data_IF_201937038476
#
_entry.id   IF_201937038476
#
_cell.length_a   1.000
_cell.length_b   1.000
_cell.length_c   1.000
_cell.angle_alpha   90.00
_cell.angle_beta   90.00
_cell.angle_gamma   90.00
#
_symmetry.space_group_name_H-M   'P 1'
#
loop_
_entity.id
_entity.type
_entity.pdbx_description
1 polymer ?
#
# COMPACT_ATOMS: atom_id res chain seq x y z
N UNK A 1 11.99 -17.94 0.48
CA UNK A 1 11.90 -17.18 1.82
C UNK A 1 11.41 -16.13 1.51
N UNK A 2 12.02 -15.11 0.76
CA UNK A 2 11.76 -13.35 0.45
C UNK A 2 10.15 -13.10 0.80
N UNK A 3 9.84 -14.06 -0.37
CA UNK A 3 7.98 -14.05 -0.51
C UNK A 3 7.02 -14.18 0.68
N UNK A 4 6.96 -15.07 1.45
CA UNK A 4 6.90 -15.43 2.63
C UNK A 4 6.86 -14.12 3.75
N UNK A 5 8.39 -13.54 3.69
CA UNK A 5 8.79 -12.94 4.62
C UNK A 5 8.15 -11.88 4.31
N UNK A 6 7.27 -11.20 2.79
CA UNK A 6 7.12 -9.81 2.11
C UNK A 6 5.02 -10.41 2.81
N UNK A 7 4.63 -11.49 2.84
CA UNK A 7 3.52 -11.89 3.13
C UNK A 7 3.06 -11.95 4.56
N UNK A 8 4.23 -12.27 5.32
CA UNK A 8 3.94 -12.21 6.41
C UNK A 8 3.82 -10.55 6.88
N UNK A 9 4.94 -9.85 6.43
CA UNK A 9 5.06 -8.65 6.77
C UNK A 9 3.99 -7.62 6.70
N UNK A 10 3.48 -7.99 5.39
CA UNK A 10 2.01 -7.35 4.55
C UNK A 10 1.02 -7.83 5.32
N UNK A 11 0.66 -9.08 5.76
CA UNK A 11 -0.22 -9.38 7.11
C UNK A 11 0.30 -8.59 8.21
N UNK A 12 1.34 -8.45 8.95
CA UNK A 12 1.88 -7.58 9.72
C UNK A 12 1.56 -6.19 9.78
N UNK A 13 1.45 -5.61 8.63
CA UNK A 13 1.03 -4.43 8.42
C UNK A 13 -0.16 -4.04 9.01
N UNK A 14 -0.96 -5.17 8.33
CA UNK A 14 -2.42 -5.23 8.07
C UNK A 14 -2.84 -5.64 10.09
N UNK A 15 -2.07 -5.57 10.26
CA UNK A 15 -2.42 -5.88 11.80
C UNK A 15 -2.04 -4.65 13.05
N UNK A 16 -0.71 -4.05 12.58
CA UNK A 16 -0.21 -3.20 13.07
C UNK A 16 -0.36 -1.84 12.59
N UNK A 17 -1.44 -1.94 11.27
CA UNK A 17 -1.97 -0.69 11.00
C UNK A 17 -3.25 -0.35 11.22
N UNK A 18 -3.85 -1.76 11.58
CA UNK A 18 -5.56 -1.84 12.11
C UNK A 18 -5.62 -2.06 13.73
N UNK A 19 -5.06 -1.59 14.59
CA UNK A 19 -4.90 -1.61 15.78
C UNK A 19 -5.89 -1.43 16.40
N UNK A 20 -7.33 -1.84 16.21
CA UNK A 20 -8.61 -1.52 16.62
C UNK A 20 -9.01 -3.29 16.41
N UNK A 21 -8.67 -3.85 15.76
CA UNK A 21 -8.86 -4.98 14.81
C UNK A 21 -7.74 -6.84 15.66
N UNK A 22 -8.36 -7.32 16.36
CA UNK A 22 -7.58 -8.47 16.57
C UNK A 22 -7.41 -9.53 15.08
N UNK A 23 -6.38 -10.50 14.94
CA UNK A 23 -5.79 -10.98 13.86
C UNK A 23 -6.93 -11.73 13.35
N UNK A 24 -8.07 -12.39 14.27
CA UNK A 24 -9.32 -13.30 13.69
C UNK A 24 -10.16 -12.06 13.75
N UNK A 25 -10.09 -11.09 13.77
CA UNK A 25 -11.19 -10.29 13.45
C UNK A 25 -11.30 -9.83 12.46
N UNK A 26 -9.84 -9.19 11.84
CA UNK A 26 -9.23 -8.96 10.50
C UNK A 26 -9.42 -10.64 9.56
N UNK A 27 -9.26 -11.34 9.84
CA UNK A 27 -9.44 -12.67 9.26
C UNK A 27 -10.96 -13.09 8.80
N UNK A 28 -11.85 -12.54 9.76
CA UNK A 28 -13.23 -12.74 9.47
C UNK A 28 -13.89 -11.20 8.78
N UNK A 29 -13.15 -10.32 9.34
CA UNK A 29 -13.25 -8.69 7.80
C UNK A 29 -13.22 -9.35 6.29
N UNK A 30 -12.12 -9.82 6.47
CA UNK A 30 -11.35 -10.57 5.41
C UNK A 30 -12.36 -12.01 4.59
N UNK A 31 -12.98 -12.50 5.47
CA UNK A 31 -14.17 -13.60 4.90
C UNK A 31 -15.28 -13.26 4.93
N UNK A 32 -15.60 -11.89 5.15
CA UNK A 32 -16.98 -11.39 5.19
C UNK A 32 -17.11 -9.94 3.71
N UNK A 33 -16.06 -10.31 3.19
CA UNK A 33 -15.53 -8.85 2.06
C UNK A 33 -16.01 -7.42 2.81
N UNK A 34 -16.11 -7.27 3.73
CA UNK A 34 -16.47 -5.97 4.48
C UNK A 34 -15.59 -4.74 3.85
N UNK A 35 -16.23 -4.01 3.51
CA UNK A 35 -15.11 -2.38 3.35
C UNK A 35 -14.81 -1.93 4.43
N UNK A 36 -13.31 -2.23 4.58
CA UNK A 36 -12.68 -1.79 5.42
C UNK A 36 -11.56 -1.43 4.90
N UNK A 37 -10.17 -0.66 5.40
CA UNK A 37 -10.61 0.14 7.02
C UNK A 37 -9.82 1.35 6.82
N UNK A 38 -10.09 1.54 8.20
CA UNK A 38 -9.60 2.89 9.10
C UNK A 38 -7.87 2.61 9.12
N UNK A 39 -7.02 3.67 8.87
CA UNK A 39 -6.02 3.52 9.02
C UNK A 39 -5.17 4.86 10.37
N UNK A 40 -4.18 4.10 11.22
CA UNK A 40 -3.74 5.27 12.13
C UNK A 40 -2.31 5.46 12.23
N UNK A 41 -2.47 6.90 12.07
CA UNK A 41 -0.85 6.88 12.50
C UNK A 41 -0.92 7.06 13.94
N UNK A 42 0.50 6.93 13.94
CA UNK A 42 1.31 6.78 15.47
C UNK A 42 1.48 8.05 16.01
N UNK A 43 1.00 9.37 15.47
CA UNK A 43 1.54 10.45 15.98
C UNK A 43 1.08 12.01 15.78
N UNK A 44 -0.68 11.83 15.40
CA UNK A 44 -1.37 12.52 14.74
C UNK A 44 -2.99 12.32 14.24
N UNK A 45 -3.68 11.77 15.03
CA UNK A 45 -4.95 11.57 14.65
C UNK A 45 -5.04 9.87 13.84
N UNK A 46 -6.68 9.84 14.00
CA UNK A 46 -7.08 8.66 12.97
C UNK A 46 -7.39 9.33 11.44
N UNK A 47 -7.12 9.01 10.15
CA UNK A 47 -7.49 9.63 9.18
C UNK A 47 -8.07 8.59 8.52
N UNK A 48 -9.34 8.29 8.38
CA UNK A 48 -10.52 7.14 7.85
C UNK A 48 -10.12 7.54 6.50
N UNK A 49 -9.44 6.43 5.55
CA UNK A 49 -9.74 6.44 4.32
C UNK A 49 -10.25 5.33 3.84
N UNK A 50 -11.47 5.21 3.20
CA UNK A 50 -12.54 4.05 2.52
C UNK A 50 -11.67 3.66 1.10
N UNK A 51 -11.17 2.48 1.26
CA UNK A 51 -10.95 1.54 0.18
C UNK A 51 -12.08 0.69 0.48
N UNK A 52 -12.16 0.27 -1.14
CA UNK A 52 -13.29 -1.19 -1.41
C UNK A 52 -13.00 -2.17 -1.81
N UNK A 53 -11.64 -2.44 -2.07
CA UNK A 53 -10.84 -3.80 -2.04
C UNK A 53 -9.93 -3.75 -1.38
N UNK A 54 -10.09 -5.55 -1.08
CA UNK A 54 -8.83 -5.81 0.22
C UNK A 54 -7.54 -5.86 -0.81
N UNK A 55 -7.40 -5.84 -1.97
CA UNK A 55 -5.76 -5.73 -2.71
C UNK A 55 -5.58 -4.21 -2.53
N UNK A 56 -6.85 -3.12 -3.14
CA UNK A 56 -6.20 -1.92 -3.05
C UNK A 56 -6.11 -1.25 -1.59
N UNK A 57 -6.43 -2.23 -0.80
CA UNK A 57 -6.35 -1.60 1.23
C UNK A 57 -5.15 -2.12 1.34
N UNK A 58 -4.24 -3.62 0.93
CA UNK A 58 -3.16 -4.10 1.10
C UNK A 58 -2.20 -3.56 0.35
N UNK A 59 -2.08 -2.97 -0.43
CA UNK A 59 -1.21 -1.95 -1.81
C UNK A 59 -0.97 -0.66 -0.55
N UNK A 60 -2.16 0.18 -0.78
CA UNK A 60 -1.82 1.17 0.14
C UNK A 60 -1.76 1.46 1.53
N UNK A 61 -1.69 -0.38 2.55
CA UNK A 61 -0.91 -0.69 3.64
C UNK A 61 0.44 -0.53 3.37
N UNK A 62 1.36 -1.38 2.56
CA UNK A 62 2.38 -1.29 1.90
C UNK A 62 2.80 -0.33 2.04
N UNK A 63 2.51 0.62 1.09
CA UNK A 63 3.09 2.17 0.55
C UNK A 63 3.11 3.15 1.86
N UNK A 64 2.29 2.59 2.44
CA UNK A 64 1.85 3.39 3.54
C UNK A 64 2.96 3.41 4.57
N UNK A 65 3.34 2.47 4.74
CA UNK A 65 4.02 1.89 6.05
C UNK A 65 5.61 2.33 5.36
N UNK A 66 5.53 1.55 3.88
CA UNK A 66 7.10 1.64 3.22
C UNK A 66 7.74 0.03 3.52
N UNK A 67 6.89 -1.04 4.23
CA UNK A 67 6.94 -2.46 3.96
C UNK A 67 6.49 -3.00 2.81
N UNK A 68 6.92 -2.59 1.42
CA UNK A 68 6.28 -2.66 0.07
C UNK A 68 7.72 -3.51 -0.86
N UNK A 69 7.22 -3.81 -1.74
CA UNK A 69 8.56 -4.77 -2.74
C UNK A 69 9.18 -3.55 -3.43
N UNK A 70 9.59 -2.80 -2.61
CA UNK A 70 10.59 -1.20 -3.31
C UNK A 70 12.33 -2.05 -2.70
N UNK A 71 12.95 -1.33 -3.48
CA UNK A 71 14.52 -1.63 -3.37
C UNK A 71 14.96 -1.00 -2.03
N UNK A 72 14.81 0.01 -1.34
CA UNK A 72 15.18 0.21 -0.43
C UNK A 72 14.45 -0.99 0.95
N UNK A 73 13.14 -1.29 0.88
CA UNK A 73 12.79 -1.99 1.76
C UNK A 73 13.35 -3.78 1.63
N UNK A 74 13.34 -3.93 0.15
CA UNK A 74 13.84 -5.53 -0.13
C UNK A 74 15.50 -5.75 0.41
N UNK A 75 16.72 -4.49 0.39
CA UNK A 75 17.58 -4.49 0.79
C UNK A 75 17.92 -4.56 2.46
N UNK A 76 17.17 -3.84 2.88
CA UNK A 76 16.87 -3.49 4.27
C UNK A 76 16.16 -5.31 4.96
N UNK A 77 16.01 -5.84 4.36
CA UNK A 77 15.37 -7.58 4.72
C UNK A 77 16.40 -8.74 4.13
N UNK A 78 17.42 -8.47 3.25
CA UNK A 78 18.48 -9.40 2.51
C UNK A 78 17.27 -9.78 1.60
N UNK A 79 16.93 -9.21 1.31
CA UNK A 79 15.93 -9.79 -0.59
C UNK A 79 16.32 -9.13 -2.08
N UNK A 80 17.02 -8.27 -1.24
CA UNK A 80 17.61 -7.17 -2.90
C UNK A 80 19.38 -7.22 -2.30
N UNK A 81 20.10 -6.99 -3.06
CA UNK A 81 21.40 -6.78 -3.37
C UNK A 81 22.03 -5.31 -2.76
N UNK A 82 20.70 -4.60 -3.33
CA UNK A 82 20.95 -3.00 -3.86
C UNK A 82 19.39 -2.43 -3.18
N UNK A 83 19.49 -1.31 -2.50
CA UNK A 83 18.08 -0.25 -1.95
C UNK A 83 18.70 0.47 -3.41
N UNK A 84 19.52 0.85 -4.38
CA UNK A 84 19.21 1.23 -5.67
C UNK A 84 18.18 0.78 -6.94
N UNK A 85 17.20 1.71 -7.43
CA UNK A 85 16.76 1.47 -8.54
C UNK A 85 17.96 1.08 -10.07
N UNK A 86 17.77 0.20 -10.61
CA UNK A 86 18.42 -0.11 -11.46
C UNK A 86 18.23 0.28 -12.53
N UNK A 87 17.36 1.24 -13.04
CA UNK A 87 16.65 2.41 -14.03
C UNK A 87 17.53 3.54 -13.84
N UNK A 88 17.10 4.11 -12.38
CA UNK A 88 17.22 5.53 -11.70
C UNK A 88 18.67 5.50 -10.82
N UNK A 89 19.68 4.31 -10.55
CA UNK A 89 20.82 4.22 -10.47
C UNK A 89 20.81 5.22 -9.15
N UNK A 90 19.52 5.26 -8.03
CA UNK A 90 19.53 6.12 -7.20
C UNK A 90 18.55 5.18 -5.99
N UNK A 91 18.64 5.39 -4.60
CA UNK A 91 17.93 5.04 -3.43
C UNK A 91 16.88 5.11 -3.53
N UNK A 92 15.83 4.02 -3.67
CA UNK A 92 14.11 3.57 -4.51
C UNK A 92 13.62 3.73 -2.89
N UNK A 93 13.06 4.59 -2.36
CA UNK A 93 12.08 4.62 -1.02
C UNK A 93 10.71 4.88 -2.35
N UNK A 94 9.29 4.53 -1.15
CA UNK A 94 8.29 4.65 -1.74
C UNK A 94 7.87 6.08 -2.74
N UNK A 95 8.24 7.24 -2.18
CA UNK A 95 8.01 8.18 -2.93
C UNK A 95 8.75 8.35 -4.16
N UNK A 96 10.23 7.77 -4.23
CA UNK A 96 10.66 7.31 -5.59
C UNK A 96 9.95 7.10 -6.40
N UNK A 97 9.79 5.66 -5.99
CA UNK A 97 8.82 4.82 -6.87
C UNK A 97 7.81 5.56 -7.49
N UNK A 98 6.89 6.21 -6.51
CA UNK A 98 5.75 6.89 -6.85
C UNK A 98 5.91 7.98 -7.93
N UNK A 99 6.99 9.03 -7.91
CA UNK A 99 6.82 10.09 -8.71
C UNK A 99 7.98 10.32 -9.45
N UNK A 100 9.21 9.77 -9.41
CA UNK A 100 10.72 9.93 -9.49
C UNK A 100 11.55 9.07 -10.95
N UNK A 101 10.77 7.73 -10.37
CA UNK A 101 11.27 6.80 -11.44
C UNK A 101 10.96 6.73 -13.09
N UNK A 102 11.86 6.83 -13.81
CA UNK A 102 12.21 6.81 -15.02
C UNK A 102 11.50 5.75 -15.59
N UNK A 103 11.62 4.70 -15.34
CA UNK A 103 10.96 3.17 -15.72
C UNK A 103 9.46 3.69 -16.10
N UNK A 104 8.83 4.07 -14.66
CA UNK A 104 7.49 4.33 -14.97
C UNK A 104 6.41 5.70 -15.22
N UNK A 105 7.54 6.32 -16.39
CA UNK A 105 7.43 7.69 -16.32
C UNK A 105 5.65 7.82 -17.14
N UNK A 106 5.73 6.80 -18.08
CA UNK A 106 4.85 6.25 -19.03
C UNK A 106 3.58 5.99 -17.91
N UNK A 107 2.98 5.91 -17.09
CA UNK A 107 2.23 5.63 -15.91
C UNK A 107 1.81 6.96 -15.27
N UNK A 108 2.54 8.16 -15.26
CA UNK A 108 2.33 8.94 -13.83
C UNK A 108 1.43 9.79 -14.72
N UNK A 109 1.22 9.76 -15.75
CA UNK A 109 -0.05 10.86 -16.79
C UNK A 109 -1.38 10.74 -15.82
N UNK A 110 -2.06 9.88 -15.30
CA UNK A 110 -2.99 9.43 -14.66
C UNK A 110 -2.96 10.16 -13.25
N UNK A 111 -2.16 9.97 -12.90
CA UNK A 111 -1.81 10.68 -11.21
C UNK A 111 -1.22 12.07 -11.18
N UNK A 112 -0.53 12.04 -12.23
CA UNK A 112 -0.39 13.69 -12.23
C UNK A 112 -1.65 14.70 -12.75
N UNK A 113 -2.99 13.71 -13.29
CA UNK A 113 -3.96 14.48 -14.01
C UNK A 113 -4.84 14.50 -12.83
N UNK A 114 -5.15 13.52 -11.76
CA UNK A 114 -6.02 12.88 -10.25
C UNK A 114 -4.89 14.09 -8.96
N UNK A 115 -3.48 14.03 -9.36
CA UNK A 115 -3.09 14.75 -8.26
C UNK A 115 -2.83 16.51 -8.15
N UNK A 116 -3.09 16.99 -9.73
CA UNK A 116 -2.95 18.10 -9.75
C UNK A 116 -2.08 19.19 -9.42
N UNK A 117 -2.10 20.05 -8.51
CA UNK A 117 -1.01 21.09 -7.72
C UNK A 117 -0.53 20.05 -7.07
N UNK A 118 -1.25 19.18 -6.24
CA UNK A 118 -0.15 18.37 -4.68
C UNK A 118 0.34 16.93 -5.67
N UNK A 119 0.97 16.96 -6.80
CA UNK A 119 1.44 15.74 -7.50
C UNK A 119 2.59 16.08 -6.83
N UNK A 120 3.18 14.73 -6.01
CA UNK A 120 4.55 14.64 -5.61
C UNK A 120 4.60 14.38 -3.90
N UNK A 121 3.31 15.26 -3.67
CA UNK A 121 3.17 14.82 -1.96
C UNK A 121 2.41 13.95 -1.42
N UNK A 122 3.79 13.37 -1.00
CA UNK A 122 3.27 11.96 -0.56
C UNK A 122 2.22 11.34 0.54
N UNK A 123 1.63 12.56 0.73
CA UNK A 123 0.58 12.31 1.95
C UNK A 123 -0.30 12.54 1.12
N UNK A 124 -0.69 13.36 0.97
CA UNK A 124 -2.07 13.88 0.22
C UNK A 124 -1.97 12.41 -0.98
N UNK A 125 -0.91 12.00 -1.95
CA UNK A 125 -1.33 10.81 -2.49
C UNK A 125 -1.69 9.66 -1.79
N UNK A 126 -1.26 9.66 -0.54
CA UNK A 126 -1.57 8.38 0.17
C UNK A 126 -2.84 8.60 1.29
N UNK A 127 -3.30 9.96 1.03
CA UNK A 127 -4.73 9.91 1.88
C UNK A 127 -4.43 10.28 3.11
N UNK A 128 -3.29 10.85 3.67
CA UNK A 128 -2.70 10.89 5.07
C UNK A 128 -3.31 12.62 5.06
N UNK A 129 -3.01 13.19 6.02
CA UNK A 129 -3.22 14.71 6.83
C UNK A 129 -1.47 15.28 7.19
N UNK A 130 -1.37 16.26 6.85
CA UNK A 130 -0.09 17.06 7.38
C UNK A 130 0.02 18.50 8.07
N UNK A 131 -1.69 18.91 8.13
CA UNK A 131 -2.03 20.14 8.90
C UNK A 131 -1.44 21.15 8.61
N UNK A 132 -1.38 21.26 7.39
CA UNK A 132 -1.52 22.22 6.06
C UNK A 132 -2.47 23.24 5.66
N UNK A 133 -1.69 24.51 5.03
CA UNK A 133 -3.32 25.10 4.86
C UNK A 133 -4.10 24.70 3.66
N UNK A 134 -3.31 23.73 2.81
CA UNK A 134 -4.35 22.79 2.14
C UNK A 134 -5.11 21.88 2.75
N UNK A 135 -4.34 21.52 4.04
CA UNK A 135 -5.70 20.14 4.30
C UNK A 135 -6.40 21.03 5.36
N UNK A 136 -5.90 22.01 5.56
CA UNK A 136 -6.81 22.71 6.71
C UNK A 136 -7.23 22.33 7.74
N UNK A 137 -8.59 22.33 8.63
CA UNK A 137 -8.79 21.79 10.14
C UNK A 137 -9.24 19.99 9.97
N UNK A 138 -8.56 19.54 10.87
CA UNK A 138 -8.34 17.91 11.16
C UNK A 138 -9.67 17.43 11.35
N UNK A 139 -11.28 18.45 11.87
CA UNK A 139 -12.15 17.86 12.20
C UNK A 139 -12.50 17.91 10.78
N UNK A 140 -12.60 18.56 9.84
CA UNK A 140 -13.37 18.67 8.60
C UNK A 140 -12.71 17.68 7.38
N UNK A 141 -11.31 17.25 7.92
CA UNK A 141 -10.57 16.90 6.74
C UNK A 141 -10.85 15.48 6.25
N UNK A 142 -10.90 15.81 4.81
CA UNK A 142 -11.01 13.91 4.52
C UNK A 142 -10.07 13.69 3.41
N UNK A 143 -9.46 13.04 3.49
CA UNK A 143 -8.84 12.13 1.84
C UNK A 143 -9.46 12.89 0.33
N UNK A 144 -8.86 13.07 -0.42
CA UNK A 144 -9.26 12.96 -2.09
C UNK A 144 -9.07 11.28 -2.12
N UNK A 145 -9.93 10.79 -1.95
CA UNK A 145 -10.50 9.49 -2.77
C UNK A 145 -9.77 9.27 -4.39
N UNK A 146 -10.14 10.08 -5.39
CA UNK A 146 -9.22 10.24 -6.19
C UNK A 146 -7.90 10.24 -6.53
N UNK A 147 -7.55 10.90 -5.44
CA UNK A 147 -5.87 11.19 -5.79
C UNK A 147 -5.51 10.07 -5.46
N UNK A 148 -6.25 9.15 -4.19
CA UNK A 148 -5.24 8.04 -3.39
C UNK A 148 -5.56 6.80 -4.27
N UNK A 149 -6.84 6.64 -5.08
CA UNK A 149 -7.35 5.50 -6.23
C UNK A 149 -6.36 5.79 -7.34
N UNK A 150 -5.84 7.18 -7.70
CA UNK A 150 -5.12 6.81 -9.11
C UNK A 150 -3.62 6.20 -8.20
N UNK A 151 -3.43 6.90 -7.07
CA UNK A 151 -1.70 6.08 -6.69
C UNK A 151 -1.74 4.90 -6.57
N UNK A 152 -2.88 4.11 -6.24
CA UNK A 152 -2.87 2.41 -6.03
C UNK A 152 -3.25 1.94 -7.65
N UNK A 153 -4.07 2.36 -8.60
CA UNK A 153 -4.05 2.53 -9.66
C UNK A 153 -2.45 2.35 -10.53
N UNK A 154 -1.85 3.18 -10.60
CA UNK A 154 -0.31 3.72 -10.36
C UNK A 154 0.66 2.42 -9.75
N UNK A 155 0.30 1.79 -8.69
CA UNK A 155 1.25 1.02 -8.47
C UNK A 155 0.87 -0.60 -8.94
N UNK A 156 -0.86 -0.78 -9.54
CA UNK A 156 -0.93 -1.86 -9.66
C UNK A 156 -0.53 -2.37 -11.11
N UNK A 157 -0.55 -0.53 -11.57
CA UNK A 157 0.10 -1.73 -12.87
C UNK A 157 1.46 -1.35 -13.33
N UNK A 158 2.23 -0.72 -11.80
CA UNK A 158 3.85 -1.09 -12.46
C UNK A 158 3.97 -2.97 -11.73
N UNK A 159 2.77 -3.71 -11.40
CA UNK A 159 3.04 -4.93 -11.11
C UNK A 159 4.51 -5.49 -10.20
N UNK A 160 4.65 -4.40 -9.61
CA UNK A 160 5.76 -4.56 -8.43
C UNK A 160 4.88 -4.87 -7.10
N UNK A 161 3.98 -4.49 -6.58
CA UNK A 161 3.11 -4.55 -5.43
C UNK A 161 2.13 -5.69 -5.52
N UNK A 162 2.47 -6.62 -5.87
CA UNK A 162 1.14 -8.03 -6.44
C UNK A 162 1.16 -8.37 -5.04
N UNK A 163 0.12 -7.25 -3.78
CA UNK A 163 -0.39 -8.77 -2.88
C UNK A 163 -1.70 -9.02 -3.78
N UNK A 164 -1.61 -10.47 -4.48
CA UNK A 164 -2.97 -11.00 -4.66
C UNK A 164 -2.68 -12.06 -3.69
N UNK A 165 -3.96 -12.25 -2.50
CA UNK A 165 -4.44 -13.41 -2.22
C UNK A 165 -4.59 -14.19 -3.48
N UNK A 166 -4.31 -14.86 -3.37
CA UNK A 166 -4.48 -16.18 -4.40
C UNK A 166 -5.81 -16.79 -4.57
N UNK A 167 -7.02 -16.17 -5.56
CA UNK A 167 -7.77 -16.83 -6.02
C UNK A 167 -8.16 -18.15 -5.86
N UNK A 168 -6.65 -18.90 -5.83
CA UNK A 168 -6.51 -20.44 -6.35
C UNK A 168 -6.07 -21.18 -5.06
N UNK A 169 -4.99 -20.23 -3.79
CA UNK A 169 -4.41 -21.60 -2.88
C UNK A 169 -5.66 -22.30 -2.06
N UNK A 170 -7.23 -21.91 -2.10
CA UNK A 170 -7.96 -22.85 -1.28
C UNK A 170 -8.55 -24.45 -1.86
N UNK A 171 -8.35 -24.05 -3.63
CA UNK A 171 -8.70 -25.38 -3.91
C UNK A 171 -8.13 -26.45 -4.53
N UNK A 172 -6.56 -26.89 -4.24
CA UNK A 172 -5.85 -27.52 -4.16
C UNK A 172 -5.02 -28.28 -3.12
N UNK A 173 -6.08 -28.43 -1.80
CA UNK A 173 -5.24 -28.90 -0.91
C UNK A 173 -6.40 -30.07 0.05
N UNK A 174 -7.37 -30.41 -0.59
CA UNK A 174 -7.78 -31.57 -0.33
C UNK A 174 -8.49 -32.61 -1.57
N UNK A 175 -7.28 -33.01 -2.38
CA UNK A 175 -7.16 -33.85 -2.42
C UNK A 175 -5.99 -34.60 -2.84
N UNK A 176 -5.50 -35.87 -1.70
CA UNK A 176 -4.52 -36.84 -1.67
C UNK A 176 -4.03 -36.51 -0.07
N UNK A 177 -4.97 -37.74 0.36
CA UNK A 177 -5.07 -38.43 1.72
C UNK A 177 -6.21 -39.29 1.99
N UNK A 178 -6.58 -40.11 1.41
CA UNK A 178 -6.85 -41.12 2.01
C UNK A 178 -7.57 -42.79 1.30
N UNK A 179 -6.26 -43.68 1.92
CA UNK A 179 -6.17 -45.36 1.19
C UNK A 179 -7.78 -46.23 1.20
#
# INVERSE_FOLDING_TARGET
MAELVLINDVAKCLCEVFAIMTAEEAQKAYKERLNLVNIRFRKGGIVEVVVHDLDEAAILSQIRTGRARVNKYLSKIGAAESELCEHCQRIEPTPRLLFTCSKWEHLHSNMRAAHGSRYSDLSYALGGYKDTAQDGELSKWKPDLKAVRATIEFVLATKRLDYVPSRDTQLSQTQDTEA
#
